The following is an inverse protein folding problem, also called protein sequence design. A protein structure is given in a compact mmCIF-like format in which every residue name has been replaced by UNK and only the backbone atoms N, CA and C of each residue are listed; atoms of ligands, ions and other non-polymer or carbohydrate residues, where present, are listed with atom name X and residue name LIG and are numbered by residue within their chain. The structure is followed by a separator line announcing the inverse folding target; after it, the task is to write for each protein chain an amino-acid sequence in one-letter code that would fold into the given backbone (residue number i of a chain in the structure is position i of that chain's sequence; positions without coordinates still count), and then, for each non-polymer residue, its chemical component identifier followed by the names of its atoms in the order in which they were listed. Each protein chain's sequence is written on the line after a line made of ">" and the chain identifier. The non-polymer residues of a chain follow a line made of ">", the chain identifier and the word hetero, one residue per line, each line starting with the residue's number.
data_IF_784042840541
#
_entry.id   IF_784042840541
#
_cell.length_a   1.000
_cell.length_b   1.000
_cell.length_c   1.000
_cell.angle_alpha   90.00
_cell.angle_beta   90.00
_cell.angle_gamma   90.00
#
_symmetry.space_group_name_H-M   'P 1'
#
loop_
_entity.id
_entity.type
_entity.pdbx_description
1 polymer ?
#
# COMPACT_ATOMS: atom_id res chain seq x y z
N UNK A 1 -7.88 15.19 -14.84
CA UNK A 1 -6.82 14.79 -14.12
C UNK A 1 -6.54 13.10 -14.92
N UNK A 2 -5.39 12.64 -15.27
CA UNK A 2 -4.88 11.39 -15.39
C UNK A 2 -4.70 10.42 -14.10
N UNK A 3 -5.60 9.83 -13.71
CA UNK A 3 -5.58 8.88 -12.06
C UNK A 3 -3.86 7.84 -12.61
N UNK A 4 -2.97 8.25 -11.57
CA UNK A 4 -1.83 7.67 -11.27
C UNK A 4 -2.06 6.10 -11.41
N UNK A 5 -1.90 5.52 -12.03
CA UNK A 5 -2.45 3.95 -12.30
C UNK A 5 -1.14 2.79 -13.08
N UNK A 6 -0.01 3.12 -12.48
CA UNK A 6 1.59 2.33 -12.29
C UNK A 6 0.68 0.80 -12.80
N UNK A 7 0.08 -0.21 -12.13
CA UNK A 7 -0.69 -1.44 -12.66
C UNK A 7 -0.58 -1.33 -13.86
N UNK A 8 -0.82 -0.48 -15.04
CA UNK A 8 -1.69 -0.48 -16.55
C UNK A 8 -0.05 -0.84 -16.65
N UNK A 9 1.15 -0.55 -16.76
CA UNK A 9 2.41 -0.17 -16.99
C UNK A 9 2.92 -2.04 -16.74
N UNK A 10 2.71 -2.34 -15.36
CA UNK A 10 3.13 -4.01 -15.43
C UNK A 10 2.39 -4.95 -15.81
N UNK A 11 1.14 -4.58 -16.49
CA UNK A 11 -0.04 -5.64 -17.21
C UNK A 11 0.38 -5.25 -18.76
N UNK A 12 0.88 -4.18 -19.10
CA UNK A 12 1.29 -4.32 -20.49
C UNK A 12 2.83 -5.08 -20.91
N UNK A 13 3.68 -4.83 -19.70
CA UNK A 13 4.63 -5.02 -19.81
C UNK A 13 4.93 -6.69 -19.53
N UNK A 14 3.88 -7.31 -18.23
CA UNK A 14 3.76 -8.59 -18.29
C UNK A 14 3.14 -9.19 -19.04
N UNK A 15 2.14 -8.64 -20.29
CA UNK A 15 0.90 -9.34 -21.19
C UNK A 15 2.25 -9.32 -21.96
N UNK A 16 2.84 -8.36 -22.58
CA UNK A 16 4.23 -8.47 -23.87
C UNK A 16 5.29 -9.51 -23.57
N UNK A 17 5.65 -9.81 -22.48
CA UNK A 17 6.28 -10.59 -21.92
C UNK A 17 5.78 -12.56 -22.46
N UNK A 18 4.43 -12.59 -21.72
CA UNK A 18 3.50 -13.81 -21.53
C UNK A 18 3.71 -14.32 -23.65
N UNK A 19 3.35 -13.11 -24.40
CA UNK A 19 3.11 -13.00 -25.73
C UNK A 19 4.43 -13.52 -26.26
N UNK A 20 5.32 -12.98 -26.28
CA UNK A 20 6.88 -13.06 -26.46
C UNK A 20 7.25 -14.51 -26.03
N UNK A 21 7.24 -14.65 -24.80
CA UNK A 21 7.25 -15.91 -23.95
C UNK A 21 7.11 -16.97 -24.95
N UNK A 22 6.01 -17.15 -24.89
CA UNK A 22 4.74 -17.96 -25.89
C UNK A 22 5.15 -18.33 -27.09
N UNK A 23 5.01 -17.23 -28.06
CA UNK A 23 5.53 -17.17 -29.40
C UNK A 23 6.92 -18.43 -29.26
N UNK A 24 7.90 -17.58 -28.96
CA UNK A 24 9.37 -18.33 -28.41
C UNK A 24 9.44 -19.63 -27.85
N UNK A 25 8.68 -20.09 -27.13
CA UNK A 25 8.41 -21.32 -27.15
C UNK A 25 8.13 -22.42 -28.10
N UNK A 26 6.73 -21.85 -28.64
CA UNK A 26 6.43 -22.59 -29.81
C UNK A 26 7.59 -22.93 -30.90
N UNK A 27 8.05 -21.50 -31.52
CA UNK A 27 8.70 -21.73 -32.26
C UNK A 27 9.96 -22.55 -32.09
N UNK A 28 10.43 -22.46 -30.73
CA UNK A 28 11.46 -23.65 -30.23
C UNK A 28 11.45 -24.58 -30.44
N UNK A 29 9.96 -24.95 -29.97
CA UNK A 29 9.57 -26.58 -29.86
C UNK A 29 9.90 -27.06 -31.53
N UNK A 30 9.37 -26.32 -32.38
CA UNK A 30 9.23 -26.59 -33.64
C UNK A 30 10.68 -26.44 -34.70
N UNK A 31 11.54 -26.16 -33.81
CA UNK A 31 12.94 -26.08 -34.45
C UNK A 31 13.61 -26.77 -33.79
N UNK A 32 13.16 -27.48 -32.89
CA UNK A 32 14.29 -28.64 -31.98
C UNK A 32 15.08 -27.82 -31.13
N UNK A 33 14.95 -26.19 -30.71
CA UNK A 33 16.08 -25.25 -30.33
C UNK A 33 16.14 -25.37 -28.84
N UNK A 34 16.12 -26.23 -27.85
CA UNK A 34 15.67 -26.71 -26.65
C UNK A 34 16.04 -24.81 -25.51
N UNK A 35 17.41 -24.96 -25.90
CA UNK A 35 17.87 -23.62 -25.13
C UNK A 35 17.25 -22.54 -25.17
N UNK A 36 16.20 -22.55 -26.82
CA UNK A 36 15.40 -21.07 -26.76
C UNK A 36 14.04 -21.26 -25.85
N UNK A 37 13.76 -22.64 -25.74
CA UNK A 37 12.62 -23.12 -25.02
C UNK A 37 12.65 -22.55 -23.40
N UNK A 38 14.03 -22.83 -23.01
CA UNK A 38 13.72 -22.24 -21.94
C UNK A 38 14.18 -20.92 -21.51
N UNK A 39 14.66 -19.98 -22.15
CA UNK A 39 14.23 -18.53 -22.38
C UNK A 39 12.57 -18.03 -22.72
N UNK A 40 12.30 -18.58 -23.31
CA UNK A 40 10.62 -18.33 -23.55
C UNK A 40 10.12 -18.57 -22.43
N UNK A 41 10.18 -19.67 -21.45
CA UNK A 41 9.73 -20.34 -20.21
C UNK A 41 10.04 -19.10 -19.22
N UNK A 42 10.90 -19.06 -19.34
CA UNK A 42 11.87 -17.85 -18.45
C UNK A 42 10.68 -16.24 -18.43
N UNK A 43 10.48 -15.96 -19.75
CA UNK A 43 10.10 -14.56 -20.33
C UNK A 43 8.44 -15.15 -19.71
N UNK A 44 7.81 -16.51 -19.78
CA UNK A 44 6.04 -15.91 -19.38
C UNK A 44 6.44 -16.47 -17.62
N UNK A 45 7.49 -16.55 -17.34
CA UNK A 45 7.19 -16.70 -15.52
C UNK A 45 7.39 -14.70 -15.08
N UNK A 46 8.21 -14.45 -15.86
CA UNK A 46 8.41 -12.62 -15.49
C UNK A 46 7.10 -11.87 -15.88
N UNK A 47 6.37 -13.07 -17.10
CA UNK A 47 5.13 -12.30 -17.57
C UNK A 47 4.22 -12.04 -16.11
N UNK A 48 3.81 -13.95 -16.05
CA UNK A 48 2.93 -13.92 -14.62
C UNK A 48 3.17 -13.09 -13.53
N UNK A 49 4.70 -13.04 -13.03
CA UNK A 49 5.05 -12.05 -11.98
C UNK A 49 4.75 -10.80 -11.86
N UNK A 50 4.90 -10.29 -13.43
CA UNK A 50 4.35 -8.78 -13.59
C UNK A 50 3.07 -8.63 -13.56
N UNK A 51 2.07 -9.76 -13.80
CA UNK A 51 0.83 -9.33 -14.27
C UNK A 51 0.64 -9.50 -12.51
N UNK A 52 1.02 -10.10 -11.55
CA UNK A 52 0.56 -10.49 -10.22
C UNK A 52 1.03 -9.82 -9.37
N UNK A 53 2.12 -8.24 -9.64
CA UNK A 53 2.17 -7.35 -9.07
C UNK A 53 1.55 -6.33 -9.38
N UNK A 54 1.03 -6.11 -10.49
CA UNK A 54 -0.10 -5.17 -11.30
C UNK A 54 -1.91 -5.39 -10.29
N UNK A 55 -1.89 -6.81 -10.32
CA UNK A 55 -3.05 -7.47 -9.65
C UNK A 55 -3.24 -6.53 -8.16
N UNK A 56 -1.93 -6.95 -7.40
CA UNK A 56 -1.93 -6.46 -5.73
C UNK A 56 -1.56 -4.90 -5.88
N UNK A 57 -0.98 -4.35 -6.73
CA UNK A 57 -1.12 -2.75 -6.97
C UNK A 57 -2.16 -2.39 -6.96
N UNK A 58 -2.83 -2.78 -7.66
CA UNK A 58 -4.57 -2.40 -7.97
C UNK A 58 -5.43 -2.45 -7.11
N UNK A 59 -5.32 -3.66 -6.26
CA UNK A 59 -5.91 -4.18 -5.37
C UNK A 59 -5.39 -2.91 -4.10
N UNK A 60 -4.21 -2.83 -3.44
CA UNK A 60 -3.86 -1.89 -2.77
C UNK A 60 -3.94 -0.16 -2.93
N UNK A 61 -4.54 -0.21 -4.07
CA UNK A 61 -4.48 1.28 -4.18
C UNK A 61 -6.40 1.07 -4.26
N UNK A 62 -7.25 0.47 -4.73
CA UNK A 62 -8.10 0.19 -4.21
C UNK A 62 -8.98 0.41 -2.34
N UNK A 63 -8.30 -0.88 -1.69
CA UNK A 63 -8.42 -0.30 -0.40
C UNK A 63 -7.71 1.35 0.34
N UNK A 64 -6.88 1.55 -0.36
CA UNK A 64 -6.38 3.37 0.24
C UNK A 64 -7.30 4.02 0.36
N UNK A 65 -7.86 4.04 -1.22
CA UNK A 65 -8.94 4.67 -1.95
C UNK A 65 -10.33 4.89 -0.92
N UNK A 66 -10.68 3.33 -0.95
CA UNK A 66 -11.83 2.75 0.22
C UNK A 66 -11.35 3.53 1.69
N UNK A 67 -10.37 3.01 2.46
CA UNK A 67 -9.87 3.83 3.93
C UNK A 67 -10.07 5.56 4.05
N UNK A 68 -9.70 5.93 3.16
CA UNK A 68 -9.72 7.47 3.12
C UNK A 68 -10.85 7.99 2.54
N UNK A 69 -11.63 7.38 1.99
CA UNK A 69 -13.32 7.39 1.81
C UNK A 69 -14.22 7.23 3.16
N UNK A 70 -14.08 6.15 3.78
CA UNK A 70 -14.29 5.46 5.47
C UNK A 70 -13.64 7.12 5.98
N UNK A 71 -12.66 6.81 5.83
CA UNK A 71 -12.10 8.33 6.88
C UNK A 71 -12.71 9.77 6.88
N UNK A 72 -13.17 9.77 5.38
CA UNK A 72 -13.92 11.07 5.30
C UNK A 72 -14.96 11.42 5.96
N UNK A 73 -15.76 10.14 5.35
CA UNK A 73 -17.42 9.82 6.09
C UNK A 73 -17.37 9.86 7.48
N UNK A 74 -16.36 9.33 8.57
CA UNK A 74 -16.50 9.46 9.80
C UNK A 74 -15.88 10.31 10.81
N UNK A 75 -15.12 11.90 10.18
CA UNK A 75 -15.37 12.73 11.02
C UNK A 75 -15.91 13.72 10.44
N UNK A 76 -16.05 14.75 11.77
CA UNK A 76 -17.16 15.49 11.99
C UNK A 76 -16.66 16.69 10.60
N UNK A 77 -17.18 17.56 11.04
CA UNK A 77 -17.03 18.79 10.17
C UNK A 77 -16.07 19.66 10.15
N UNK A 78 -15.62 19.78 11.66
CA UNK A 78 -14.23 20.70 12.03
C UNK A 78 -12.52 19.88 11.81
N UNK A 79 -12.92 18.55 11.25
CA UNK A 79 -11.65 17.87 11.01
C UNK A 79 -11.51 17.44 9.47
N UNK A 80 -10.61 18.15 9.16
CA UNK A 80 -9.94 18.10 7.81
C UNK A 80 -9.55 17.13 7.35
N UNK A 81 -9.49 16.59 5.79
CA UNK A 81 -9.02 15.27 5.61
C UNK A 81 -8.28 15.78 4.13
N UNK A 82 -6.98 15.83 3.72
CA UNK A 82 -6.27 15.92 2.80
C UNK A 82 -5.92 14.55 2.09
N UNK A 83 -6.62 14.25 0.61
CA UNK A 83 -5.61 12.74 0.07
C UNK A 83 -4.85 12.69 -0.76
N UNK A 84 -3.65 11.84 -0.66
CA UNK A 84 -2.55 11.66 -1.75
C UNK A 84 -2.04 13.19 -1.77
N UNK A 85 -1.40 13.68 -0.91
CA UNK A 85 -0.83 14.65 -0.15
C UNK A 85 0.71 14.79 -0.92
N UNK A 86 1.30 15.21 -1.84
CA UNK A 86 2.43 14.97 -2.48
C UNK A 86 3.96 15.29 -1.50
N UNK A 87 4.80 14.90 -1.53
CA UNK A 87 5.92 15.15 -0.49
C UNK A 87 7.29 14.82 -1.46
N UNK A 88 8.79 14.60 -0.98
CA UNK A 88 9.76 14.59 -1.52
C UNK A 88 9.98 13.16 -1.62
N UNK A 89 9.58 12.29 -0.61
CA UNK A 89 10.20 11.24 -1.01
C UNK A 89 8.49 10.05 -1.09
N UNK A 90 7.27 10.61 -2.00
CA UNK A 90 6.38 9.86 -2.48
C UNK A 90 5.26 11.06 -2.05
N UNK A 91 3.84 10.12 -1.70
CA UNK A 91 2.83 10.96 -1.27
C UNK A 91 2.24 10.21 0.26
N UNK A 92 2.06 11.07 0.69
CA UNK A 92 0.96 10.91 1.92
C UNK A 92 -0.20 10.48 1.24
N UNK A 93 -0.38 9.06 2.27
CA UNK A 93 -1.94 9.00 1.52
C UNK A 93 -3.36 9.38 2.39
N UNK A 94 -2.90 10.02 3.39
CA UNK A 94 -3.72 11.09 4.10
C UNK A 94 -3.46 11.81 5.16
N UNK A 95 -3.68 13.24 5.07
CA UNK A 95 -2.91 14.21 6.18
C UNK A 95 -4.58 14.41 6.58
N UNK A 96 -4.83 14.35 8.10
CA UNK A 96 -5.24 14.63 9.02
C UNK A 96 -5.37 15.49 9.81
N UNK A 97 -6.19 16.85 9.85
CA UNK A 97 -6.17 17.62 10.54
C UNK A 97 -7.07 17.94 11.84
N UNK A 98 -7.37 18.57 13.50
CA UNK A 98 -7.92 18.50 14.21
C UNK A 98 -7.75 19.19 15.26
N UNK A 99 -8.24 20.14 15.60
CA UNK A 99 -7.51 21.21 16.94
C UNK A 99 -6.33 21.45 16.91
N UNK A 100 -5.46 21.99 16.04
CA UNK A 100 -4.29 22.15 15.94
C UNK A 100 -3.19 20.78 15.90
N UNK A 101 -3.51 19.47 16.02
CA UNK A 101 -3.25 18.76 15.39
C UNK A 101 -2.97 18.45 14.12
N UNK A 102 -1.95 17.91 13.73
CA UNK A 102 -1.64 17.37 12.25
C UNK A 102 -1.49 15.72 12.61
N UNK A 103 -1.96 14.76 11.83
CA UNK A 103 -1.34 13.11 11.19
C UNK A 103 -1.02 13.38 9.97
N UNK A 104 0.27 12.56 9.46
CA UNK A 104 0.16 11.92 8.81
C UNK A 104 0.43 10.61 8.49
N UNK A 105 -1.08 10.14 7.53
CA UNK A 105 -1.59 8.92 7.69
C UNK A 105 -0.45 8.19 6.84
N UNK A 106 -0.19 6.95 6.92
CA UNK A 106 0.14 6.07 5.77
C UNK A 106 -0.71 4.75 5.81
N UNK A 107 -1.61 4.69 4.65
CA UNK A 107 -2.38 3.51 4.46
C UNK A 107 -1.67 1.91 4.13
N UNK A 108 -2.11 1.14 4.82
CA UNK A 108 -1.63 -0.25 4.15
C UNK A 108 -2.28 -1.38 4.14
N UNK A 109 -2.55 -2.21 2.87
CA UNK A 109 -3.33 -3.19 2.76
C UNK A 109 -3.09 -4.61 3.59
N UNK A 110 -2.30 -4.79 4.48
CA UNK A 110 -1.97 -6.08 5.31
C UNK A 110 -2.88 -6.47 6.29
N UNK A 111 -3.40 -7.50 6.06
CA UNK A 111 -4.24 -8.53 6.92
C UNK A 111 -3.55 -9.40 8.21
N UNK A 112 -2.47 -9.78 8.50
CA UNK A 112 -1.71 -10.48 9.17
C UNK A 112 -0.50 -9.27 9.88
N UNK A 113 -1.20 -8.51 10.18
CA UNK A 113 -0.27 -7.21 10.99
C UNK A 113 -0.72 -7.21 12.91
N UNK A 114 0.10 -6.99 13.47
CA UNK A 114 -0.67 -6.62 14.82
C UNK A 114 0.61 -5.70 15.94
N UNK A 115 0.03 -5.12 16.63
CA UNK A 115 1.06 -4.84 17.42
C UNK A 115 1.02 -5.21 18.92
N UNK A 116 1.92 -6.11 19.53
CA UNK A 116 2.38 -6.30 20.47
C UNK A 116 3.74 -5.93 21.24
N UNK A 117 3.79 -5.42 22.55
CA UNK A 117 4.42 -5.16 23.52
C UNK A 117 5.25 -4.11 22.81
N UNK A 118 4.68 -2.97 22.07
CA UNK A 118 4.77 -2.05 21.65
C UNK A 118 6.15 -2.45 20.17
N UNK A 119 5.82 -3.64 19.38
CA UNK A 119 6.68 -4.13 18.32
C UNK A 119 5.49 -4.87 17.43
N UNK A 120 6.40 -4.13 16.00
CA UNK A 120 4.87 -4.34 14.93
C UNK A 120 5.07 -5.95 14.61
N UNK A 121 4.29 -6.91 15.03
CA UNK A 121 4.37 -8.24 14.92
C UNK A 121 3.53 -8.73 13.11
N UNK A 122 4.99 -8.80 11.93
CA UNK A 122 4.27 -8.80 11.06
C UNK A 122 5.04 -9.77 9.79
N UNK A 123 3.55 -10.80 9.24
CA UNK A 123 4.69 -12.00 8.57
C UNK A 123 5.21 -11.35 6.93
N UNK A 124 5.00 -9.99 6.55
CA UNK A 124 5.39 -9.50 5.74
C UNK A 124 6.68 -8.34 6.04
N UNK A 125 7.77 -8.09 5.46
CA UNK A 125 8.93 -7.17 5.66
C UNK A 125 8.30 -5.59 5.01
N UNK A 126 7.49 -5.64 4.57
CA UNK A 126 6.79 -4.65 4.21
C UNK A 126 5.84 -3.66 4.93
N UNK A 127 5.46 -4.24 5.82
CA UNK A 127 4.86 -3.91 6.78
C UNK A 127 5.64 -2.77 7.61
N UNK A 128 7.20 -3.38 7.94
CA UNK A 128 8.14 -2.86 9.02
C UNK A 128 8.84 -1.33 8.03
N UNK A 129 8.54 -1.73 6.44
CA UNK A 129 9.00 -0.27 5.67
C UNK A 129 7.99 0.92 5.36
N UNK A 130 6.94 0.18 5.74
CA UNK A 130 5.77 1.25 6.30
C UNK A 130 5.68 2.36 7.39
N UNK A 131 6.20 1.92 8.74
CA UNK A 131 7.38 3.22 9.59
C UNK A 131 7.82 3.55 8.83
N UNK A 132 9.06 3.31 8.59
CA UNK A 132 10.43 4.32 7.80
C UNK A 132 9.59 5.22 6.73
N UNK A 133 8.35 4.79 5.85
CA UNK A 133 7.91 5.56 5.04
C UNK A 133 7.06 6.92 5.99
N UNK A 134 6.37 6.38 6.65
CA UNK A 134 5.44 7.28 7.82
C UNK A 134 6.32 8.23 9.14
N UNK A 135 7.84 7.55 9.39
CA UNK A 135 7.90 8.76 9.94
C UNK A 135 8.89 9.47 8.96
N UNK A 136 9.20 9.81 7.67
CA UNK A 136 9.53 10.75 6.86
C UNK A 136 8.06 11.36 6.80
N UNK A 137 7.12 11.04 6.01
CA UNK A 137 6.06 11.64 5.70
C UNK A 137 5.27 12.53 6.97
N UNK A 138 5.49 12.12 8.05
CA UNK A 138 5.33 13.02 9.00
C UNK A 138 6.38 14.35 9.94
N UNK A 139 7.50 13.72 9.72
CA UNK A 139 8.91 14.76 9.85
C UNK A 139 8.43 15.92 8.81
N UNK A 140 8.03 15.57 7.48
CA UNK A 140 7.89 16.38 6.34
C UNK A 140 6.75 17.06 6.31
N UNK A 141 5.52 16.78 7.08
CA UNK A 141 4.14 17.47 7.11
C UNK A 141 4.19 17.78 8.58
N UNK A 142 5.26 17.92 9.48
CA UNK A 142 5.50 18.37 10.77
C UNK A 142 3.98 17.64 11.79
N UNK A 143 3.73 16.74 11.22
CA UNK A 143 2.68 15.91 11.76
C UNK A 143 3.13 14.45 12.67
N UNK A 144 2.32 13.99 14.00
CA UNK A 144 2.47 13.37 14.16
C UNK A 144 2.15 11.43 12.71
N UNK A 145 3.54 10.99 13.21
CA UNK A 145 3.46 9.51 12.28
C UNK A 145 2.38 8.93 12.48
N UNK A 146 1.57 8.45 11.58
CA UNK A 146 0.67 7.01 12.12
C UNK A 146 0.99 6.07 11.09
N UNK A 147 0.90 4.73 10.33
CA UNK A 147 0.49 3.62 9.55
C UNK A 147 -0.68 2.86 10.61
N UNK A 148 -1.51 3.27 8.54
CA UNK A 148 -2.96 2.41 9.38
C UNK A 148 -3.23 1.35 8.83
N UNK A 149 -3.59 -0.11 9.21
CA UNK A 149 -3.71 -1.37 8.47
C UNK A 149 -5.65 -1.40 8.72
N UNK A 150 -5.95 -1.11 7.67
CA UNK A 150 -7.78 -0.81 7.66
C UNK A 150 -7.98 -2.61 7.86
N UNK A 151 -7.35 -3.25 7.29
CA UNK A 151 -7.71 -5.00 7.06
C UNK A 151 -7.34 -5.69 7.76
N UNK A 152 -6.31 -5.69 8.63
CA UNK A 152 -5.53 -5.97 9.82
C UNK A 152 -6.74 -7.02 10.43
N UNK A 153 -6.92 -8.27 11.04
CA UNK A 153 -7.56 -9.35 11.52
C UNK A 153 -7.32 -9.03 12.76
N UNK A 154 -6.51 -8.68 13.17
CA UNK A 154 -6.47 -8.34 14.65
C UNK A 154 -6.23 -7.01 15.05
N UNK A 155 -7.52 -6.36 15.99
CA UNK A 155 -7.18 -5.25 16.50
C UNK A 155 -6.07 -5.00 17.06
N UNK A 156 -5.72 -3.83 17.22
CA UNK A 156 -4.51 -3.49 18.17
C UNK A 156 -3.77 -2.24 17.77
N UNK A 157 -3.45 -1.33 18.75
CA UNK A 157 -2.55 -0.05 18.55
C UNK A 157 -1.20 0.17 19.41
N UNK A 158 -0.41 0.97 19.03
CA UNK A 158 0.24 1.26 19.19
C UNK A 158 1.40 2.29 19.29
N UNK A 159 2.60 3.00 19.94
CA UNK A 159 3.74 3.46 19.55
C UNK A 159 4.52 2.09 19.33
N UNK A 160 5.84 2.31 17.84
CA UNK A 160 6.60 1.59 17.28
C UNK A 160 7.56 2.34 16.82
N UNK A 161 8.75 2.78 17.39
CA UNK A 161 9.80 3.21 16.75
C UNK A 161 9.00 4.85 16.62
N UNK A 162 8.45 5.46 17.13
CA UNK A 162 8.31 6.64 17.45
C UNK A 162 6.45 6.86 16.42
N UNK A 163 6.22 5.57 15.32
CA UNK A 163 5.40 6.32 14.43
C UNK A 163 3.67 5.17 15.72
N UNK A 164 2.90 6.21 15.75
CA UNK A 164 1.06 5.35 15.58
C UNK A 164 1.22 4.37 14.89
N UNK A 165 1.00 2.92 15.38
CA UNK A 165 0.58 1.83 14.76
C UNK A 165 -0.82 1.85 14.80
N UNK A 166 -1.82 1.28 14.21
CA UNK A 166 -2.95 1.76 13.96
C UNK A 166 -3.28 0.15 13.35
N UNK A 167 -4.36 -0.90 13.82
CA UNK A 167 -4.21 -2.31 12.61
C UNK A 167 -5.95 -2.17 13.25
N UNK A 168 -6.96 -1.88 12.32
CA UNK A 168 -8.59 -2.04 12.51
C UNK A 168 -9.04 -1.01 11.91
N UNK A 169 -10.37 -1.31 12.09
CA UNK A 169 -11.54 -0.38 11.48
C UNK A 169 -11.26 1.60 11.62
N UNK A 170 -11.49 2.24 11.01
CA UNK A 170 -11.32 3.90 11.08
C UNK A 170 -11.63 4.81 12.11
N UNK A 171 -12.81 3.60 13.03
CA UNK A 171 -13.28 4.10 14.58
C UNK A 171 -11.81 4.04 15.07
N UNK A 172 -11.01 2.91 15.18
CA UNK A 172 -9.86 2.69 16.46
C UNK A 172 -8.66 3.88 15.51
N UNK A 173 -8.63 4.13 14.51
CA UNK A 173 -7.89 5.41 14.19
C UNK A 173 -8.07 6.30 14.86
N UNK A 174 -9.57 6.79 14.94
CA UNK A 174 -10.06 8.47 15.23
C UNK A 174 -10.44 8.12 16.63
N UNK A 175 -10.15 6.78 17.56
CA UNK A 175 -10.61 6.70 18.82
C UNK A 175 -8.78 7.15 19.38
N UNK A 176 -7.68 6.51 18.67
CA UNK A 176 -5.89 6.90 19.41
C UNK A 176 -5.75 8.63 18.48
N UNK A 177 -6.26 9.27 17.87
CA UNK A 177 -5.82 10.41 17.42
C UNK A 177 -6.34 11.23 18.46
N UNK A 178 -7.80 10.96 19.56
CA UNK A 178 -8.59 11.24 20.30
C UNK A 178 -9.27 12.45 19.53
N UNK A 179 -10.07 11.79 18.15
CA UNK A 179 -11.09 12.67 17.40
C UNK A 179 -12.20 11.86 17.48
N UNK A 180 -13.42 12.68 18.10
CA UNK A 180 -14.63 12.41 17.81
C UNK A 180 -15.16 11.75 16.52
N UNK A 181 -15.56 10.56 16.58
CA UNK A 181 -16.19 10.04 14.95
C UNK A 181 -17.78 11.29 15.07
N UNK A 182 -18.03 10.82 13.58
CA UNK A 182 -19.93 11.52 13.57
C UNK A 182 -20.85 9.82 14.44
#
# INVERSE_FOLDING_TARGET
>A
MNRYAPWRRDYATGAARLLVGLLLVWAAWRASAWFVVATGVLLILMGRANVARGVFRERGKAVEAQAVGELRRAVCSKVVVHASVPCPYGDVDALLRSYGMTWAIEIKAQRAVAVRWGRLVSRSPRAHKALAQALRSGRWARAQPVVWFPLARQRSSGMVDGVLVVCGPVRDLLRQAGIAGR
#
